data_IF_220367197920
#
_entry.id   IF_220367197920
#
_cell.length_a   1.000
_cell.length_b   1.000
_cell.length_c   1.000
_cell.angle_alpha   90.00
_cell.angle_beta   90.00
_cell.angle_gamma   90.00
#
_symmetry.space_group_name_H-M   'P 1'
#
loop_
_entity.id
_entity.type
_entity.pdbx_description
1 polymer ?
#
# COMPACT_ATOMS: atom_id res chain seq x y z
N UNK A 1 1.12 22.43 -23.82
CA UNK A 1 0.58 22.39 -22.55
C UNK A 1 0.12 21.01 -22.62
N UNK A 2 0.18 19.91 -21.41
CA UNK A 2 -0.68 18.70 -21.26
C UNK A 2 -2.09 19.14 -20.99
N UNK A 3 -2.81 18.84 -21.39
CA UNK A 3 -4.65 18.98 -21.02
C UNK A 3 -4.86 19.39 -19.64
N UNK A 4 -5.50 20.28 -19.27
CA UNK A 4 -5.55 20.65 -17.64
C UNK A 4 -6.67 19.16 -17.59
N UNK A 5 -6.26 18.60 -16.46
CA UNK A 5 -6.95 17.54 -16.13
C UNK A 5 -7.62 18.08 -14.53
N UNK A 6 -9.08 17.72 -15.02
CA UNK A 6 -9.72 17.77 -13.82
C UNK A 6 -10.20 17.34 -13.13
N UNK A 7 -10.25 17.06 -11.81
CA UNK A 7 -10.29 16.08 -10.44
C UNK A 7 -11.64 16.30 -10.38
N UNK A 8 -12.04 14.70 -10.20
CA UNK A 8 -13.39 14.69 -10.20
C UNK A 8 -13.94 15.31 -8.57
N UNK A 9 -15.60 15.63 -8.35
CA UNK A 9 -15.68 15.98 -7.55
C UNK A 9 -15.50 15.22 -6.10
N UNK A 10 -15.32 13.61 -6.54
CA UNK A 10 -15.85 12.29 -5.50
C UNK A 10 -14.49 11.41 -6.45
N UNK A 11 -13.90 10.70 -5.04
CA UNK A 11 -13.50 9.72 -5.48
C UNK A 11 -13.74 8.29 -6.11
N UNK A 12 -14.21 7.81 -7.37
CA UNK A 12 -14.70 7.16 -7.78
C UNK A 12 -14.97 5.74 -7.77
N UNK A 13 -14.16 4.95 -6.46
CA UNK A 13 -14.06 3.93 -6.09
C UNK A 13 -13.36 4.03 -4.73
N UNK A 14 -14.25 4.55 -3.98
CA UNK A 14 -13.99 4.55 -2.31
C UNK A 14 -14.63 3.86 -1.14
N UNK A 15 -13.90 2.86 -0.95
CA UNK A 15 -14.00 1.95 0.00
C UNK A 15 -13.95 2.35 1.66
N UNK A 16 -14.68 3.27 2.28
CA UNK A 16 -14.44 4.19 3.60
C UNK A 16 -13.73 3.11 4.87
N UNK A 17 -14.52 2.15 5.25
CA UNK A 17 -14.43 1.30 6.08
C UNK A 17 -13.14 0.65 6.21
N UNK A 18 -12.87 0.55 5.02
CA UNK A 18 -11.00 -0.57 4.60
C UNK A 18 -10.19 0.98 4.58
N UNK A 19 -10.81 1.70 4.12
CA UNK A 19 -9.69 3.10 3.80
C UNK A 19 -9.13 3.06 2.55
N UNK A 20 -9.70 2.06 1.25
CA UNK A 20 -9.01 1.95 0.33
C UNK A 20 -9.74 2.75 -0.87
N UNK A 21 -8.48 3.79 -1.71
CA UNK A 21 -9.37 4.36 -2.91
C UNK A 21 -8.24 3.20 -3.75
N UNK A 22 -9.25 3.54 -5.03
CA UNK A 22 -8.75 2.62 -5.80
C UNK A 22 -9.23 3.96 -7.44
N UNK A 23 -8.15 3.77 -7.99
CA UNK A 23 -8.20 4.83 -9.09
C UNK A 23 -8.04 4.26 -10.75
N UNK A 24 -8.90 4.59 -11.61
CA UNK A 24 -8.42 3.72 -12.54
C UNK A 24 -9.04 4.66 -14.19
N UNK A 25 -8.24 4.70 -14.75
CA UNK A 25 -8.06 5.77 -15.86
C UNK A 25 -8.80 4.47 -17.17
N UNK A 26 -9.47 5.37 -18.79
CA UNK A 26 -9.58 4.59 -19.72
C UNK A 26 -7.95 3.99 -20.59
N UNK A 27 -7.22 4.48 -20.17
CA UNK A 27 -5.55 3.90 -20.97
C UNK A 27 -4.92 3.25 -20.23
N UNK A 28 -5.72 2.15 -19.17
CA UNK A 28 -5.02 1.28 -18.72
C UNK A 28 -4.62 1.38 -17.13
N UNK A 29 -4.59 2.38 -16.88
CA UNK A 29 -3.89 2.92 -14.92
C UNK A 29 -5.24 1.94 -14.45
N UNK A 30 -4.14 1.31 -13.29
CA UNK A 30 -4.94 1.02 -12.20
C UNK A 30 -3.92 1.34 -11.07
N UNK A 31 -4.64 1.97 -10.00
CA UNK A 31 -3.77 2.48 -8.66
C UNK A 31 -4.43 1.75 -7.55
N UNK A 32 -4.04 1.02 -6.66
CA UNK A 32 -4.52 1.22 -4.98
C UNK A 32 -4.01 2.10 -4.20
N UNK A 33 -4.84 2.46 -3.50
CA UNK A 33 -3.63 3.46 -2.22
C UNK A 33 -4.83 3.57 -0.82
N UNK A 34 -3.63 2.74 -0.12
CA UNK A 34 -4.28 2.74 1.05
C UNK A 34 -4.14 3.64 2.18
N UNK A 35 -5.10 4.19 2.70
CA UNK A 35 -5.52 5.26 3.76
C UNK A 35 -6.07 4.48 4.89
N UNK A 36 -6.38 3.08 4.86
CA UNK A 36 -6.76 2.50 6.42
C UNK A 36 -6.03 2.27 7.72
N UNK A 37 -7.28 2.36 8.59
CA UNK A 37 -6.64 1.70 9.68
C UNK A 37 -5.38 1.11 9.79
N UNK A 38 -4.52 0.95 10.41
CA UNK A 38 -2.97 0.12 11.27
C UNK A 38 -3.37 -1.34 11.76
N UNK A 39 -4.18 -2.34 10.93
CA UNK A 39 -4.75 -4.04 11.01
C UNK A 39 -6.19 -3.28 12.48
N UNK A 40 -6.42 -5.02 12.69
CA UNK A 40 -7.49 -4.31 13.93
C UNK A 40 -6.80 -4.65 15.41
N UNK A 41 -7.50 -3.90 16.23
CA UNK A 41 -7.01 -4.50 17.95
C UNK A 41 -5.77 -3.99 17.90
N UNK A 42 -4.83 -4.21 18.97
CA UNK A 42 -3.34 -3.54 20.12
C UNK A 42 -2.65 -5.13 18.82
N UNK A 43 -2.94 -6.19 18.46
CA UNK A 43 -1.99 -6.63 18.16
C UNK A 43 -1.53 -6.44 16.63
N UNK A 44 -2.28 -5.80 15.77
CA UNK A 44 -2.38 -5.96 14.20
C UNK A 44 -1.48 -7.01 13.75
N UNK A 45 -1.67 -8.12 14.01
CA UNK A 45 -0.48 -9.62 13.66
C UNK A 45 -0.40 -9.60 12.28
N UNK A 46 -1.31 -9.00 11.58
CA UNK A 46 -1.04 -9.19 9.99
C UNK A 46 -0.83 -7.71 9.38
N UNK A 47 -0.96 -6.45 9.69
CA UNK A 47 -0.38 -5.38 9.59
C UNK A 47 0.87 -5.89 9.41
N UNK A 48 1.19 -4.55 8.17
CA UNK A 48 2.77 -4.48 7.69
C UNK A 48 2.81 -2.66 7.71
N UNK A 49 4.01 -2.70 8.50
CA UNK A 49 4.46 -0.93 8.26
C UNK A 49 4.02 -0.29 7.30
N UNK A 50 2.90 -0.39 5.99
CA UNK A 50 2.83 -0.14 5.13
C UNK A 50 1.53 1.31 4.72
N UNK A 51 1.23 1.40 6.06
CA UNK A 51 0.29 2.35 5.89
C UNK A 51 0.56 3.79 4.31
N UNK A 52 -0.45 4.34 3.99
CA UNK A 52 -0.35 5.03 2.56
C UNK A 52 0.52 4.27 1.59
N UNK A 53 0.99 3.29 1.14
CA UNK A 53 1.36 2.50 0.39
C UNK A 53 0.57 2.91 -0.70
N UNK A 54 1.30 2.49 -1.42
CA UNK A 54 0.42 2.44 -3.33
C UNK A 54 0.50 1.15 -3.98
N UNK A 55 -0.06 0.88 -4.59
CA UNK A 55 0.10 -0.55 -5.97
C UNK A 55 -0.54 -0.10 -7.54
N UNK A 56 0.18 0.24 -8.36
CA UNK A 56 0.33 0.47 -9.57
C UNK A 56 0.38 -0.15 -10.70
N UNK A 57 -0.89 -0.28 -11.16
CA UNK A 57 -0.46 -1.44 -13.05
C UNK A 57 -0.88 -0.57 -13.82
N UNK A 58 -0.33 -1.11 -15.31
CA UNK A 58 -0.84 -0.40 -16.46
C UNK A 58 -0.93 -1.39 -17.48
N UNK A 59 -1.93 -1.54 -18.05
CA UNK A 59 -2.58 -2.61 -18.85
C UNK A 59 -1.86 -4.07 -18.71
N UNK A 60 -2.52 -4.02 -16.90
CA UNK A 60 -2.86 -5.13 -16.27
C UNK A 60 -1.12 -5.73 -16.14
N UNK A 61 -0.23 -4.98 -16.16
CA UNK A 61 0.97 -5.31 -15.71
C UNK A 61 1.62 -4.64 -14.72
N UNK A 62 1.92 -4.94 -13.15
CA UNK A 62 2.18 -4.37 -12.43
C UNK A 62 3.38 -3.83 -12.45
N UNK A 63 3.54 -2.43 -11.82
CA UNK A 63 5.01 -1.42 -12.00
C UNK A 63 4.89 -1.24 -11.12
N UNK A 64 4.12 -0.58 -9.73
CA UNK A 64 4.67 -0.65 -8.50
C UNK A 64 3.59 -1.41 -7.84
N UNK A 65 4.61 -3.13 -7.47
CA UNK A 65 3.90 -4.05 -6.77
C UNK A 65 4.20 -3.88 -5.34
N UNK A 66 2.87 -4.43 -4.33
CA UNK A 66 3.30 -4.83 -2.90
C UNK A 66 4.28 -5.69 -3.15
N UNK A 67 5.12 -6.36 -1.98
CA UNK A 67 5.90 -7.15 -2.09
C UNK A 67 5.67 -8.72 -1.75
N UNK A 68 4.33 -8.72 -0.61
CA UNK A 68 4.05 -9.78 -0.18
C UNK A 68 4.25 -10.39 0.94
N UNK A 69 3.89 -10.99 1.75
CA UNK A 69 4.28 -11.91 3.30
C UNK A 69 5.06 -12.58 2.94
N UNK A 70 5.66 -13.67 1.33
CA UNK A 70 6.94 -14.04 1.75
C UNK A 70 6.88 -15.15 2.73
N UNK A 71 7.92 -16.06 3.49
CA UNK A 71 7.82 -17.12 4.10
C UNK A 71 7.20 -16.76 5.42
N UNK A 72 6.52 -17.01 5.88
CA UNK A 72 6.35 -16.89 7.41
C UNK A 72 7.48 -17.76 8.46
N UNK A 73 8.10 -18.66 8.15
CA UNK A 73 9.01 -19.39 9.33
C UNK A 73 10.37 -19.45 8.04
N UNK A 74 11.79 -19.87 8.53
CA UNK A 74 13.12 -20.22 8.22
C UNK A 74 13.86 -19.00 7.76
N UNK A 75 13.24 -18.04 8.09
CA UNK A 75 14.32 -16.86 7.11
C UNK A 75 13.24 -15.65 7.55
N UNK A 76 14.18 -14.99 8.81
CA UNK A 76 13.56 -14.26 9.59
C UNK A 76 13.96 -12.30 9.42
N UNK A 77 15.17 -12.55 8.63
CA UNK A 77 15.66 -11.17 7.81
C UNK A 77 14.62 -11.03 6.61
N UNK A 78 14.54 -11.81 5.86
CA UNK A 78 13.14 -11.60 4.79
C UNK A 78 11.93 -11.56 5.70
N UNK A 79 11.65 -11.88 6.54
CA UNK A 79 10.25 -12.05 7.10
C UNK A 79 10.28 -10.23 7.45
N UNK A 80 10.84 -9.95 8.23
CA UNK A 80 11.34 -8.53 8.26
C UNK A 80 10.96 -7.06 7.62
N UNK A 81 11.92 -7.70 6.58
CA UNK A 81 11.78 -7.00 5.39
C UNK A 81 10.75 -6.85 4.32
N UNK A 82 9.95 -7.83 4.00
CA UNK A 82 8.87 -7.81 3.70
C UNK A 82 7.08 -7.24 4.56
N UNK A 83 7.72 -7.12 5.87
CA UNK A 83 6.84 -6.31 6.79
C UNK A 83 7.26 -4.59 7.05
N UNK A 84 8.30 -4.46 6.76
CA UNK A 84 8.89 -3.14 6.70
C UNK A 84 8.36 -2.23 5.73
N UNK A 85 8.43 -0.97 6.51
CA UNK A 85 8.24 0.37 5.33
C UNK A 85 8.67 0.14 4.04
N UNK A 86 9.92 0.21 4.59
CA UNK A 86 11.67 0.11 3.41
C UNK A 86 10.89 -0.68 1.94
N UNK A 87 9.71 -2.01 2.67
CA UNK A 87 9.66 -3.07 1.60
C UNK A 87 7.92 -2.64 0.82
N UNK A 88 7.78 -1.60 0.47
CA UNK A 88 6.23 -1.10 0.43
C UNK A 88 6.63 0.34 -0.29
N UNK A 89 5.89 0.65 -1.46
CA UNK A 89 5.77 1.86 -1.94
C UNK A 89 5.14 2.89 -1.18
N UNK A 90 5.92 3.65 0.11
CA UNK A 90 5.48 4.22 1.19
C UNK A 90 6.52 5.53 1.24
N UNK A 91 6.24 6.27 2.07
CA UNK A 91 7.00 7.21 2.49
C UNK A 91 7.88 6.12 3.55
N UNK A 92 9.30 6.70 4.03
CA UNK A 92 10.21 6.48 5.29
C UNK A 92 10.34 8.00 5.80
N UNK A 93 10.33 7.59 7.26
CA UNK A 93 11.53 8.69 7.90
C UNK A 93 12.27 8.16 8.78
N UNK A 94 13.65 9.02 8.58
CA UNK A 94 14.60 8.96 9.12
C UNK A 94 15.23 7.61 9.35
N UNK A 95 15.02 6.35 8.30
CA UNK A 95 15.19 4.70 8.81
C UNK A 95 14.03 4.06 8.89
N UNK A 96 12.87 4.68 9.54
CA UNK A 96 12.22 4.04 10.52
C UNK A 96 10.97 3.37 10.02
N UNK A 97 10.53 2.44 10.82
CA UNK A 97 9.28 1.73 9.76
C UNK A 97 8.40 2.66 10.73
N UNK A 98 7.04 2.73 10.08
CA UNK A 98 6.03 3.62 10.52
C UNK A 98 5.45 2.44 11.43
N UNK A 99 5.45 2.05 12.09
CA UNK A 99 4.89 0.83 13.13
C UNK A 99 5.55 -0.53 13.62
N UNK A 100 6.01 -1.01 14.92
CA UNK A 100 6.53 -1.67 15.19
C UNK A 100 5.71 -2.80 15.28
N UNK A 101 6.38 -4.26 15.16
CA UNK A 101 5.57 -5.66 15.48
C UNK A 101 5.51 -5.92 16.45
N UNK A 102 4.24 -5.95 16.93
CA UNK A 102 3.19 -6.10 18.27
C UNK A 102 3.34 -7.93 18.43
N UNK A 103 3.79 -8.98 17.52
CA UNK A 103 3.57 -10.06 17.71
C UNK A 103 4.30 -10.37 16.09
#
# INVERSE_FOLDING_TARGET
GAPAVSRPARRPDHFADAGLTVLRTPEGIWCRCDGGPHGFLSIAAHAHADALSVEVRHDGVDVLADPGTYCYHGQPAWRRYFRSTLGHNTLELDGADQSVSGG
#
